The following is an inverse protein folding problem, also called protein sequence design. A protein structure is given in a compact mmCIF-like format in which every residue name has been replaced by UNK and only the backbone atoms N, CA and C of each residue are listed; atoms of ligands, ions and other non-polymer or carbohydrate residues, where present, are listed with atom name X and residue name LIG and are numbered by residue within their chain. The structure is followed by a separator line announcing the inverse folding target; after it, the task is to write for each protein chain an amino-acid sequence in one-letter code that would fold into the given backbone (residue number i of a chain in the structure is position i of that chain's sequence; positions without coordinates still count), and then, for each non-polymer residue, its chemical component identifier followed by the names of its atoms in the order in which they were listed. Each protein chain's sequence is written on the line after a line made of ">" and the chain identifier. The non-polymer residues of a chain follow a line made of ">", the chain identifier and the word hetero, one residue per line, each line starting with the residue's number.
data_IF_944204237767
#
_entry.id   IF_944204237767
#
_cell.length_a   1.000
_cell.length_b   1.000
_cell.length_c   1.000
_cell.angle_alpha   90.00
_cell.angle_beta   90.00
_cell.angle_gamma   90.00
#
_symmetry.space_group_name_H-M   'P 1'
#
loop_
_entity.id
_entity.type
_entity.pdbx_description
1 polymer ?
#
# COMPACT_ATOMS: atom_id res chain seq x y z
N UNK A 1 -21.87 10.94 -16.55
CA UNK A 1 -21.10 11.67 -15.66
C UNK A 1 -20.01 10.81 -15.36
N UNK A 2 -18.74 11.68 -15.44
CA UNK A 2 -17.79 11.15 -15.31
C UNK A 2 -16.83 10.19 -14.32
N UNK A 3 -16.60 9.10 -15.03
CA UNK A 3 -16.33 8.08 -13.59
C UNK A 3 -15.48 8.62 -12.81
N UNK A 4 -16.05 8.17 -11.77
CA UNK A 4 -14.82 8.37 -10.50
C UNK A 4 -13.28 8.51 -10.50
N UNK A 5 -12.35 9.25 -9.87
CA UNK A 5 -10.89 8.80 -10.50
C UNK A 5 -11.00 7.78 -9.29
N UNK A 6 -9.71 6.76 -9.71
CA UNK A 6 -9.26 5.88 -8.50
C UNK A 6 -8.15 5.48 -8.74
N UNK A 7 -7.28 5.97 -7.39
CA UNK A 7 -5.68 5.63 -7.57
C UNK A 7 -5.64 4.26 -6.59
N UNK A 8 -4.20 3.59 -7.13
CA UNK A 8 -3.65 2.64 -6.13
C UNK A 8 -2.55 2.94 -5.71
N UNK A 9 -2.04 3.22 -4.45
CA UNK A 9 -1.09 4.18 -4.26
C UNK A 9 -0.22 3.02 -3.39
N UNK A 10 0.97 2.72 -4.06
CA UNK A 10 2.09 1.99 -3.45
C UNK A 10 2.94 2.48 -2.63
N UNK A 11 2.93 2.00 -1.37
CA UNK A 11 4.12 2.87 -0.52
C UNK A 11 5.43 1.63 -0.74
N UNK A 12 6.60 2.39 -0.65
CA UNK A 12 7.82 1.70 -1.10
C UNK A 12 9.28 2.69 0.02
N UNK A 13 10.03 1.68 0.45
CA UNK A 13 11.09 2.54 0.54
C UNK A 13 11.92 2.47 -0.36
N UNK A 14 12.74 3.77 -0.25
CA UNK A 14 13.66 3.32 -1.59
C UNK A 14 14.77 2.44 -1.31
N UNK A 15 14.79 1.13 -2.43
CA UNK A 15 15.58 0.20 -2.20
C UNK A 15 17.37 0.37 -2.01
N UNK A 16 17.55 0.66 -0.88
CA UNK A 16 19.12 0.97 -0.74
C UNK A 16 19.87 -0.05 0.55
N UNK A 17 20.80 -0.23 0.20
CA UNK A 17 21.42 -1.39 1.58
C UNK A 17 21.46 -0.56 2.73
N UNK A 18 21.54 -2.03 3.73
CA UNK A 18 21.19 -0.99 5.37
C UNK A 18 19.50 -0.57 5.67
N UNK A 19 18.89 0.10 4.28
CA UNK A 19 18.14 0.85 4.70
C UNK A 19 16.48 0.24 4.08
N UNK A 20 16.54 -0.98 4.07
CA UNK A 20 15.09 -2.20 3.95
C UNK A 20 15.35 -3.60 3.81
N UNK A 21 14.09 -4.14 4.04
CA UNK A 21 14.59 -5.41 4.89
C UNK A 21 15.29 -6.25 5.39
N UNK A 22 15.61 -5.15 6.98
CA UNK A 22 16.71 -5.86 7.87
C UNK A 22 16.16 -6.81 8.07
N UNK A 23 15.08 -7.43 8.58
CA UNK A 23 15.68 -8.83 8.86
C UNK A 23 15.98 -9.95 8.09
N UNK A 24 15.86 -9.64 6.70
CA UNK A 24 16.45 -10.48 5.39
C UNK A 24 17.88 -10.48 5.19
N UNK A 25 17.98 -9.07 5.13
CA UNK A 25 19.61 -8.52 5.45
C UNK A 25 20.24 -9.30 6.42
N UNK A 26 20.00 -9.67 7.71
CA UNK A 26 20.86 -10.14 8.73
C UNK A 26 21.35 -11.64 8.22
N UNK A 27 20.14 -12.28 7.01
CA UNK A 27 20.49 -13.69 6.25
C UNK A 27 21.72 -13.35 5.05
N UNK A 28 20.96 -12.04 4.15
CA UNK A 28 21.69 -12.94 3.39
C UNK A 28 22.78 -11.47 2.84
N UNK A 29 22.68 -10.51 3.88
CA UNK A 29 23.52 -9.53 3.73
C UNK A 29 23.15 -7.87 3.21
N UNK A 30 23.04 -6.58 3.10
CA UNK A 30 22.49 -5.55 3.02
C UNK A 30 22.19 -5.70 1.30
N UNK A 31 22.76 -5.84 0.51
CA UNK A 31 23.14 -5.48 -0.67
C UNK A 31 22.04 -6.13 -1.60
N UNK A 32 22.03 -7.77 -1.40
CA UNK A 32 21.13 -8.62 -1.71
C UNK A 32 19.46 -8.38 -1.05
N UNK A 33 19.54 -7.87 0.03
CA UNK A 33 18.36 -8.03 0.33
C UNK A 33 17.73 -6.21 -0.08
N UNK A 34 18.53 -5.45 -0.72
CA UNK A 34 17.92 -4.31 -1.23
C UNK A 34 17.72 -4.62 -3.13
N UNK A 35 18.35 -5.44 -3.17
CA UNK A 35 18.13 -6.25 -4.52
C UNK A 35 16.33 -6.75 -4.53
N UNK A 36 16.73 -7.90 -3.34
CA UNK A 36 15.26 -8.48 -3.20
C UNK A 36 14.17 -7.29 -3.29
N UNK A 37 14.27 -5.85 -2.40
CA UNK A 37 13.40 -5.09 -2.35
C UNK A 37 12.92 -4.31 -3.85
N UNK A 38 14.00 -4.15 -4.63
CA UNK A 38 13.81 -3.73 -6.23
C UNK A 38 13.08 -4.73 -6.41
N UNK A 39 13.26 -5.63 -6.66
CA UNK A 39 12.25 -6.55 -7.63
C UNK A 39 11.13 -7.18 -6.81
N UNK A 40 10.61 -6.88 -5.85
CA UNK A 40 9.37 -6.93 -4.97
C UNK A 40 8.37 -5.79 -5.79
N UNK A 41 9.39 -4.77 -5.78
CA UNK A 41 8.45 -3.40 -6.35
C UNK A 41 8.15 -3.11 -7.48
N UNK A 42 9.38 -3.69 -8.49
CA UNK A 42 9.32 -3.98 -9.97
C UNK A 42 8.00 -5.40 -10.07
N UNK A 43 7.94 -6.20 -9.53
CA UNK A 43 6.81 -7.05 -9.53
C UNK A 43 5.41 -6.53 -9.41
N UNK A 44 5.30 -5.38 -7.92
CA UNK A 44 4.08 -4.89 -7.67
C UNK A 44 3.47 -3.97 -9.00
N UNK A 45 5.02 -3.04 -9.33
CA UNK A 45 4.33 -2.12 -10.14
C UNK A 45 3.63 -2.77 -11.56
N UNK A 46 4.57 -3.81 -12.02
CA UNK A 46 4.01 -4.66 -12.64
C UNK A 46 2.52 -5.18 -12.85
N UNK A 47 2.21 -5.56 -11.72
CA UNK A 47 0.95 -5.98 -11.45
C UNK A 47 0.00 -5.20 -11.22
N UNK A 48 0.41 -3.52 -10.91
CA UNK A 48 -0.86 -2.47 -10.82
C UNK A 48 -1.02 -2.08 -11.87
N UNK A 49 0.19 -2.04 -13.07
CA UNK A 49 -0.32 -1.50 -14.25
C UNK A 49 -0.88 -2.36 -15.26
N UNK A 50 -0.69 -3.96 -15.00
CA UNK A 50 -2.00 -4.96 -15.15
C UNK A 50 -3.54 -4.32 -14.87
N UNK A 51 -3.65 -4.52 -13.90
CA UNK A 51 -4.83 -3.93 -13.35
C UNK A 51 -5.08 -2.69 -13.56
N UNK A 52 -3.77 -1.66 -13.75
CA UNK A 52 -4.63 -0.75 -14.81
C UNK A 52 -5.00 -0.29 -16.04
N UNK A 53 -4.73 -1.57 -16.76
CA UNK A 53 -4.35 -1.74 -17.93
C UNK A 53 -5.91 -2.34 -18.30
N UNK A 54 -6.37 -3.40 -17.43
CA UNK A 54 -8.08 -3.98 -17.17
C UNK A 54 -8.83 -3.15 -16.94
N UNK A 55 -9.05 -2.16 -15.67
CA UNK A 55 -9.71 -1.09 -15.68
C UNK A 55 -10.15 -0.02 -16.81
N UNK A 56 -8.90 0.21 -17.47
CA UNK A 56 -8.90 1.20 -18.34
C UNK A 56 -10.10 0.48 -19.58
N UNK A 57 -10.15 -0.80 -19.60
CA UNK A 57 -10.54 -1.31 -20.71
C UNK A 57 -12.11 -1.39 -20.42
N UNK A 58 -12.60 -1.57 -18.85
CA UNK A 58 -13.75 -1.05 -18.50
C UNK A 58 -14.18 0.20 -17.88
N UNK A 59 -13.63 1.03 -18.64
CA UNK A 59 -14.30 2.52 -18.34
C UNK A 59 -13.82 3.06 -17.17
N UNK A 60 -12.86 2.66 -15.91
CA UNK A 60 -12.65 2.57 -14.98
C UNK A 60 -10.69 2.89 -14.47
N UNK A 61 -10.75 3.88 -15.23
CA UNK A 61 -9.50 4.25 -14.91
C UNK A 61 -8.82 4.28 -13.30
N UNK A 62 -7.30 3.75 -13.53
CA UNK A 62 -6.52 3.84 -11.82
C UNK A 62 -5.57 4.60 -12.24
N UNK A 63 -5.31 5.47 -11.59
CA UNK A 63 -3.95 6.31 -11.61
C UNK A 63 -2.66 5.13 -10.38
N UNK A 64 -1.57 4.86 -11.29
CA UNK A 64 -0.68 4.70 -10.13
C UNK A 64 0.32 5.46 -9.74
N UNK A 65 -0.13 5.55 -8.30
CA UNK A 65 0.93 6.72 -7.76
C UNK A 65 1.77 6.00 -6.96
N UNK A 66 3.66 6.31 -6.74
CA UNK A 66 4.44 5.66 -6.36
C UNK A 66 4.50 6.24 -4.92
N UNK A 67 4.18 5.95 -4.29
CA UNK A 67 4.77 6.93 -2.74
C UNK A 67 5.82 6.66 -2.06
N UNK A 68 7.17 7.83 -1.99
CA UNK A 68 8.55 6.80 -1.61
C UNK A 68 8.70 6.96 -0.29
N UNK A 69 9.76 6.29 0.72
CA UNK A 69 10.58 7.37 1.77
C UNK A 69 11.84 6.90 1.71
N UNK A 70 12.57 7.88 1.98
CA UNK A 70 14.50 7.93 1.81
C UNK A 70 14.87 8.40 0.93
N UNK A 71 14.26 9.45 -0.01
CA UNK A 71 14.71 10.30 -1.14
C UNK A 71 14.33 11.55 -0.92
N UNK A 72 14.86 12.66 -1.23
CA UNK A 72 14.45 13.64 -1.79
C UNK A 72 13.78 13.95 -3.26
N UNK A 73 13.21 15.14 -3.32
CA UNK A 73 12.22 15.18 -3.84
C UNK A 73 13.16 15.41 -5.99
N UNK A 74 14.50 15.63 -5.80
CA UNK A 74 14.95 15.64 -7.00
C UNK A 74 15.35 14.43 -7.42
N UNK A 75 15.88 13.54 -6.10
CA UNK A 75 16.24 12.13 -6.74
C UNK A 75 15.23 11.19 -7.16
N UNK A 76 13.96 11.49 -6.00
CA UNK A 76 13.34 10.63 -6.45
C UNK A 76 12.59 11.32 -7.69
N UNK A 77 12.40 11.87 -7.94
CA UNK A 77 11.94 12.31 -9.67
C UNK A 77 12.66 11.53 -10.48
N UNK A 78 14.28 11.89 -10.75
CA UNK A 78 15.06 10.91 -11.37
C UNK A 78 15.05 9.21 -11.55
N UNK A 79 14.89 8.68 -10.01
CA UNK A 79 14.26 7.17 -10.00
C UNK A 79 12.91 7.10 -10.71
N UNK A 80 12.02 8.04 -10.51
CA UNK A 80 10.35 7.47 -10.93
C UNK A 80 10.53 7.48 -12.23
N UNK A 81 10.96 8.29 -12.81
CA UNK A 81 10.96 8.33 -14.88
C UNK A 81 11.34 7.20 -15.05
N UNK A 82 12.00 5.82 -14.51
CA UNK A 82 12.65 4.73 -14.77
C UNK A 82 11.38 3.40 -14.63
N UNK A 83 10.75 4.36 -13.91
CA UNK A 83 9.42 3.37 -13.71
C UNK A 83 8.30 3.35 -13.85
N UNK A 84 7.13 2.07 -14.19
CA UNK A 84 6.02 2.18 -14.97
C UNK A 84 4.95 2.84 -13.91
N UNK A 85 4.74 4.05 -13.47
CA UNK A 85 4.07 5.12 -12.59
C UNK A 85 3.88 6.12 -13.30
N UNK A 86 2.53 6.45 -13.33
CA UNK A 86 1.83 7.47 -13.72
C UNK A 86 2.34 9.25 -12.53
N UNK A 87 2.23 8.54 -11.21
CA UNK A 87 3.15 9.56 -10.25
C UNK A 87 3.93 8.99 -9.26
N UNK A 88 4.65 10.09 -8.77
CA UNK A 88 5.90 9.75 -7.57
C UNK A 88 5.41 10.57 -6.69
N UNK A 89 5.27 10.75 -5.65
CA UNK A 89 5.38 11.18 -4.51
C UNK A 89 6.12 10.78 -2.94
N UNK A 90 6.42 11.98 -2.77
CA UNK A 90 7.21 11.46 -1.08
C UNK A 90 6.21 10.90 0.21
N UNK A 91 6.39 9.88 0.89
CA UNK A 91 5.47 9.95 1.91
C UNK A 91 5.63 10.71 2.99
N UNK A 92 6.24 11.27 3.12
CA UNK A 92 7.01 12.64 3.89
C UNK A 92 7.39 11.49 4.93
N UNK A 93 7.58 12.62 6.34
CA UNK A 93 8.18 12.26 7.98
C UNK A 93 7.01 11.56 8.70
N UNK A 94 7.15 10.56 9.80
CA UNK A 94 6.32 10.54 10.91
C UNK A 94 6.15 8.46 10.72
N UNK A 95 5.47 8.47 11.71
CA UNK A 95 4.93 6.54 11.87
C UNK A 95 3.79 6.56 10.87
N UNK A 96 4.08 4.86 10.00
CA UNK A 96 3.25 4.55 9.32
C UNK A 96 1.89 5.01 9.11
N UNK A 97 1.07 5.24 10.12
CA UNK A 97 0.11 5.63 10.28
C UNK A 97 -0.39 7.41 9.51
N UNK A 98 0.57 8.14 10.03
CA UNK A 98 0.76 8.87 9.64
C UNK A 98 1.11 9.48 7.72
N UNK A 99 2.02 8.46 7.40
CA UNK A 99 1.85 8.12 5.91
C UNK A 99 1.03 7.63 5.24
N UNK A 100 0.46 6.82 5.73
CA UNK A 100 -0.63 6.23 5.44
C UNK A 100 -1.97 7.38 4.99
N UNK A 101 -2.01 8.09 6.27
CA UNK A 101 -3.33 9.44 6.30
C UNK A 101 -2.97 10.44 5.67
N UNK A 102 -1.49 10.07 4.82
CA UNK A 102 -1.22 11.54 4.05
C UNK A 102 -1.61 11.39 2.51
N UNK A 103 -1.70 10.08 2.27
CA UNK A 103 -1.79 9.69 0.99
C UNK A 103 -3.69 9.85 1.11
N UNK A 104 -4.05 9.60 2.36
CA UNK A 104 -6.09 9.57 1.65
C UNK A 104 -6.01 10.64 1.72
N UNK A 105 -5.48 11.93 2.76
CA UNK A 105 -5.84 13.57 2.47
C UNK A 105 -5.68 13.90 1.34
N UNK A 106 -4.51 13.41 0.46
CA UNK A 106 -4.28 13.72 -0.99
C UNK A 106 -5.17 13.58 -1.85
N UNK A 107 -5.44 12.32 -1.76
CA UNK A 107 -6.78 11.40 -2.41
C UNK A 107 -8.08 12.33 -2.86
N UNK A 108 -8.04 12.84 -1.28
CA UNK A 108 -9.38 13.33 -0.74
C UNK A 108 -9.03 14.97 -1.33
N UNK A 109 -8.43 15.50 -1.21
CA UNK A 109 -7.97 16.53 -1.94
C UNK A 109 -8.20 17.15 -3.35
N UNK A 110 -7.54 15.66 -4.14
CA UNK A 110 -7.69 15.64 -5.46
C UNK A 110 -8.79 15.10 -5.98
N UNK A 111 -10.14 15.06 -5.10
CA UNK A 111 -11.64 14.80 -5.70
C UNK A 111 -11.34 13.29 -5.84
N UNK A 112 -10.34 12.03 -5.13
CA UNK A 112 -10.62 10.91 -5.90
C UNK A 112 -11.18 10.16 -5.92
N UNK A 113 -11.99 9.20 -6.13
CA UNK A 113 -13.26 9.00 -5.85
C UNK A 113 -12.88 7.10 -5.15
N UNK A 114 -11.84 7.13 -5.31
CA UNK A 114 -11.48 5.62 -4.45
C UNK A 114 -10.13 5.49 -4.39
N UNK A 115 -9.42 5.22 -3.25
CA UNK A 115 -8.07 4.92 -2.95
C UNK A 115 -7.98 3.48 -2.80
N UNK A 116 -6.55 2.84 -3.01
CA UNK A 116 -5.86 1.91 -2.12
C UNK A 116 -4.65 2.42 -2.08
N UNK A 117 -4.26 2.09 -0.92
CA UNK A 117 -2.69 2.01 -0.46
C UNK A 117 -2.21 0.24 -0.34
N UNK A 118 -1.24 -0.08 -1.08
CA UNK A 118 -0.93 -1.34 -0.52
C UNK A 118 0.72 -0.97 -0.23
N UNK A 119 1.57 -1.83 0.49
CA UNK A 119 3.39 -1.68 0.94
C UNK A 119 3.12 -2.82 -0.72
N UNK A 120 5.00 -2.31 -0.96
CA UNK A 120 5.72 -3.08 -1.89
C UNK A 120 6.30 -4.53 -1.57
N UNK A 121 5.90 -5.07 -0.40
CA UNK A 121 6.45 -6.12 -0.12
C UNK A 121 5.43 -7.63 -0.27
N UNK A 122 4.79 -7.79 -1.23
CA UNK A 122 3.93 -8.04 -1.49
C UNK A 122 4.39 -9.07 -3.07
N UNK A 123 4.82 -10.81 -2.74
CA UNK A 123 5.29 -11.17 -3.70
C UNK A 123 4.49 -11.82 -4.43
N UNK A 124 3.14 -12.23 -3.75
CA UNK A 124 2.05 -12.72 -4.48
C UNK A 124 0.82 -11.87 -5.06
N UNK A 125 1.19 -10.71 -4.78
CA UNK A 125 -0.08 -9.69 -5.26
C UNK A 125 -0.55 -10.14 -6.53
N UNK A 126 -1.93 -10.19 -6.66
CA UNK A 126 -2.60 -10.44 -8.60
C UNK A 126 -2.86 -9.27 -8.85
N UNK A 127 -3.33 -8.83 -10.25
CA UNK A 127 -4.38 -7.99 -10.77
C UNK A 127 -5.71 -7.99 -10.02
N UNK A 128 -5.89 -9.33 -9.91
CA UNK A 128 -7.38 -10.01 -9.74
C UNK A 128 -7.88 -9.25 -8.53
N UNK A 129 -6.71 -9.83 -7.33
CA UNK A 129 -6.87 -8.80 -5.96
C UNK A 129 -7.11 -7.39 -5.78
N UNK A 130 -6.26 -6.62 -6.52
CA UNK A 130 -6.55 -4.88 -6.81
C UNK A 130 -7.74 -4.96 -7.51
N UNK A 131 -8.10 -5.45 -7.88
CA UNK A 131 -9.34 -5.05 -9.07
C UNK A 131 -10.63 -5.53 -8.28
N UNK A 132 -10.42 -6.65 -7.43
CA UNK A 132 -11.30 -7.40 -6.47
C UNK A 132 -11.62 -6.19 -5.16
N UNK A 133 -10.35 -5.88 -5.13
CA UNK A 133 -10.42 -4.70 -3.73
C UNK A 133 -11.22 -3.44 -4.31
N UNK A 134 -11.18 -2.85 -5.21
CA UNK A 134 -12.04 -2.00 -5.88
C UNK A 134 -13.28 -2.02 -6.17
N UNK A 135 -13.43 -3.44 -6.35
CA UNK A 135 -15.42 -4.21 -6.89
C UNK A 135 -15.81 -3.69 -5.27
N UNK A 136 -15.03 -4.25 -4.43
CA UNK A 136 -15.50 -4.18 -2.75
C UNK A 136 -16.10 -2.67 -1.94
N UNK A 137 -15.02 -1.97 -2.72
CA UNK A 137 -15.12 -0.42 -2.61
C UNK A 137 -16.86 0.26 -3.18
N UNK A 138 -16.82 -0.48 -4.16
CA UNK A 138 -18.29 0.16 -4.66
C UNK A 138 -19.68 -0.28 -3.84
N UNK A 139 -19.29 -1.38 -2.38
CA UNK A 139 -21.02 -1.88 -1.63
C UNK A 139 -20.28 -1.50 0.04
N UNK A 140 -18.75 -0.85 0.02
CA UNK A 140 -17.81 -0.68 1.71
C UNK A 140 -17.24 0.50 0.64
N UNK A 141 -17.41 1.65 2.41
CA UNK A 141 -16.45 2.89 2.15
C UNK A 141 -15.21 2.64 2.62
N UNK A 142 -15.20 1.59 3.45
CA UNK A 142 -13.49 0.59 3.89
C UNK A 142 -13.32 -1.16 3.29
N UNK A 143 -12.17 -1.23 3.08
CA UNK A 143 -11.82 -2.47 2.48
C UNK A 143 -10.72 -2.17 3.23
N UNK A 144 -10.03 -3.65 3.71
CA UNK A 144 -8.86 -4.01 4.30
C UNK A 144 -8.24 -5.76 3.77
N UNK A 145 -7.10 -5.45 3.31
CA UNK A 145 -6.70 -6.80 2.91
C UNK A 145 -6.04 -7.27 4.57
N UNK A 146 -6.01 -8.41 4.89
CA UNK A 146 -5.42 -8.73 6.65
C UNK A 146 -4.00 -9.51 5.75
N UNK A 147 -3.13 -9.41 6.77
CA UNK A 147 -1.87 -9.88 6.49
C UNK A 147 -1.58 -10.84 7.51
N UNK A 148 -0.59 -11.94 7.24
CA UNK A 148 -0.26 -13.33 7.94
C UNK A 148 0.32 -12.54 9.79
N UNK A 149 0.89 -11.53 9.58
CA UNK A 149 1.82 -11.05 10.48
C UNK A 149 0.93 -10.24 11.56
N UNK A 150 -0.23 -10.23 11.23
CA UNK A 150 -1.38 -9.48 12.36
C UNK A 150 -1.37 -8.01 11.97
N UNK A 151 -0.79 -7.68 10.54
CA UNK A 151 -0.91 -5.84 10.19
C UNK A 151 -2.30 -6.38 8.62
N UNK A 152 -1.39 -5.16 7.87
CA UNK A 152 -2.74 -5.98 6.70
C UNK A 152 -1.79 -5.33 5.22
N UNK A 153 -2.07 -5.99 4.60
CA UNK A 153 -1.41 -5.95 2.56
C UNK A 153 -1.68 -4.61 2.12
N UNK A 154 -3.22 -4.29 2.52
CA UNK A 154 -4.36 -3.49 1.76
C UNK A 154 -5.01 -2.55 2.10
N UNK A 155 -5.22 -1.40 2.24
CA UNK A 155 -5.94 -0.84 3.38
C UNK A 155 -7.05 0.48 2.25
N UNK A 156 -8.40 0.27 1.58
CA UNK A 156 -8.72 1.27 0.53
C UNK A 156 -9.93 2.01 1.49
N UNK A 157 -10.32 3.17 0.57
CA UNK A 157 -11.15 3.89 1.05
C UNK A 157 -11.59 4.21 -0.10
N UNK A 158 -13.50 4.44 -0.28
CA UNK A 158 -14.09 5.28 -1.28
C UNK A 158 -15.45 6.11 -0.44
N UNK A 159 -15.53 7.01 -1.04
CA UNK A 159 -14.67 8.23 -1.02
C UNK A 159 -13.53 8.08 0.23
N UNK A 160 -12.21 8.63 -0.06
CA UNK A 160 -11.43 9.18 1.11
C UNK A 160 -11.87 9.80 1.74
N UNK A 161 -12.05 9.36 2.74
CA UNK A 161 -12.60 9.84 4.27
C UNK A 161 -11.73 10.29 5.23
N UNK A 162 -12.36 11.34 5.84
CA UNK A 162 -11.47 11.72 7.03
C UNK A 162 -12.19 10.79 8.17
N UNK A 163 -11.39 9.86 8.85
CA UNK A 163 -11.79 8.97 9.55
C UNK A 163 -9.50 8.82 10.23
N UNK A 164 -9.75 9.60 11.33
CA UNK A 164 -8.36 10.05 11.76
C UNK A 164 -8.48 8.92 13.06
N UNK A 165 -9.12 8.35 13.78
CA UNK A 165 -9.00 7.37 14.09
C UNK A 165 -8.55 6.04 13.70
N UNK A 166 -8.48 5.85 12.22
CA UNK A 166 -8.58 4.41 11.66
C UNK A 166 -6.44 4.80 11.15
N UNK A 167 -6.23 6.20 11.48
CA UNK A 167 -4.33 5.52 11.22
C UNK A 167 -3.93 6.41 12.76
N UNK A 168 -4.62 7.02 13.78
CA UNK A 168 -4.28 7.20 15.58
C UNK A 168 -4.47 6.27 16.47
N UNK A 169 -5.56 5.44 16.06
CA UNK A 169 -5.89 4.71 17.42
C UNK A 169 -7.38 5.25 18.05
N UNK A 170 -7.90 4.32 19.20
CA UNK A 170 -8.87 4.50 19.68
C UNK A 170 -8.25 5.02 21.12
N UNK A 171 -8.05 4.19 21.95
CA UNK A 171 -7.61 3.80 23.05
C UNK A 171 -5.90 3.59 23.17
N UNK A 172 -5.11 4.44 22.37
CA UNK A 172 -3.97 4.91 22.12
C UNK A 172 -3.38 4.65 20.62
N UNK A 173 -2.01 4.98 20.26
CA UNK A 173 -2.17 4.89 18.92
C UNK A 173 -1.66 2.76 18.67
N UNK A 174 -1.81 3.29 17.22
CA UNK A 174 -1.24 1.83 16.53
C UNK A 174 -0.36 1.69 16.79
N UNK A 175 0.01 0.28 17.00
CA UNK A 175 1.38 -0.24 17.49
C UNK A 175 1.78 -0.91 16.21
N UNK A 176 2.40 0.53 15.44
CA UNK A 176 2.66 0.09 13.94
C UNK A 176 3.82 -0.94 13.63
N UNK A 177 4.10 -1.86 13.47
CA UNK A 177 4.63 -2.87 12.95
C UNK A 177 4.86 -3.82 14.19
N UNK A 178 3.95 -4.03 15.03
CA UNK A 178 3.43 -5.25 15.70
C UNK A 178 1.89 -6.02 14.81
N UNK A 179 1.60 -7.11 15.92
CA UNK A 179 0.65 -7.78 15.37
C UNK A 179 -0.31 -7.54 15.57
N UNK A 180 -0.40 -6.47 16.77
CA UNK A 180 -2.08 -6.20 16.84
C UNK A 180 -2.44 -5.13 15.92
N UNK A 181 -1.56 -4.40 14.73
CA UNK A 181 -2.03 -3.75 14.06
C UNK A 181 -3.46 -3.84 13.19
N UNK A 182 -3.80 -4.79 12.47
CA UNK A 182 -4.90 -5.20 11.96
C UNK A 182 -6.09 -4.87 13.14
N UNK A 183 -6.04 -5.37 14.17
CA UNK A 183 -6.94 -5.68 15.44
C UNK A 183 -6.91 -3.98 15.68
N UNK A 184 -6.76 -3.47 16.02
CA UNK A 184 -6.58 -2.29 16.00
C UNK A 184 -7.25 -1.04 15.38
N UNK A 185 -6.88 -1.17 14.22
CA UNK A 185 -7.52 -0.30 12.89
C UNK A 185 -8.99 -0.68 12.73
N UNK A 186 -9.24 -2.10 13.05
CA UNK A 186 -10.85 -2.61 13.14
C UNK A 186 -11.42 -2.01 14.28
N UNK A 187 -10.92 -1.85 15.17
CA UNK A 187 -11.80 -1.47 16.38
C UNK A 187 -12.13 0.37 16.23
N UNK A 188 -11.00 1.19 15.17
CA UNK A 188 -10.98 2.40 14.87
C UNK A 188 -11.76 2.41 13.76
N UNK A 189 -11.84 1.41 13.07
CA UNK A 189 -12.73 1.28 11.74
C UNK A 189 -14.51 1.45 12.67
N UNK A 190 -14.47 0.59 13.65
CA UNK A 190 -15.96 0.64 14.10
C UNK A 190 -16.27 1.45 15.22
N UNK A 191 -14.97 2.65 15.57
CA UNK A 191 -15.29 3.78 16.04
C UNK A 191 -15.67 5.03 15.29
N UNK A 192 -15.39 4.74 14.13
CA UNK A 192 -15.66 5.83 13.07
C UNK A 192 -17.19 5.17 12.24
N UNK A 193 -17.81 4.26 13.05
CA UNK A 193 -18.76 3.70 12.09
C UNK A 193 -18.69 3.08 11.19
N UNK A 194 -17.53 2.60 10.69
CA UNK A 194 -17.02 2.07 8.85
C UNK A 194 -17.23 1.19 9.40
N UNK A 195 -18.02 -0.14 8.65
CA UNK A 195 -17.63 -1.34 8.06
C UNK A 195 -16.39 -2.00 7.25
N UNK A 196 -15.62 -2.53 7.24
CA UNK A 196 -14.88 -3.15 6.58
C UNK A 196 -15.47 -4.32 5.44
N UNK A 197 -15.30 -4.50 4.29
CA UNK A 197 -15.02 -5.51 3.84
C UNK A 197 -13.36 -6.25 3.89
N UNK A 198 -13.49 -7.35 4.15
CA UNK A 198 -12.41 -8.14 4.37
C UNK A 198 -11.84 -9.07 3.49
N UNK A 199 -10.64 -8.89 2.67
CA UNK A 199 -10.43 -9.53 1.34
C UNK A 199 -9.33 -10.54 2.15
N UNK A 200 -9.11 -11.44 1.07
CA UNK A 200 -8.53 -12.88 1.41
C UNK A 200 -6.77 -12.04 2.17
N UNK A 201 -6.22 -13.32 3.19
CA UNK A 201 -5.36 -12.80 3.64
C UNK A 201 -3.98 -12.90 2.83
N UNK A 202 -2.98 -12.04 2.89
CA UNK A 202 -2.08 -11.87 2.08
C UNK A 202 -1.03 -12.31 3.24
N UNK A 203 0.76 -12.47 2.05
CA UNK A 203 1.32 -12.39 2.91
C UNK A 203 2.49 -11.93 2.26
N UNK A 204 3.40 -10.50 2.88
CA UNK A 204 4.52 -10.05 2.77
C UNK A 204 5.95 -10.63 3.24
N UNK A 205 7.02 -10.43 1.93
CA UNK A 205 8.18 -11.21 1.94
C UNK A 205 9.62 -10.44 2.92
N UNK A 206 9.60 -10.89 4.13
CA UNK A 206 10.51 -9.79 5.40
C UNK A 206 11.47 -11.02 6.00
N UNK A 207 11.53 -12.46 5.62
CA UNK A 207 12.49 -13.19 6.22
C UNK A 207 13.10 -14.24 5.02
N UNK A 208 13.95 -14.76 5.34
CA UNK A 208 14.20 -15.88 4.72
C UNK A 208 13.62 -16.84 4.27
N UNK A 209 12.64 -17.42 5.13
CA UNK A 209 11.55 -18.43 4.91
C UNK A 209 10.76 -17.93 3.47
N UNK A 210 10.62 -16.72 3.73
CA UNK A 210 9.45 -15.81 2.84
C UNK A 210 10.08 -16.27 1.91
N UNK A 211 11.14 -15.79 1.47
CA UNK A 211 12.11 -15.83 0.38
C UNK A 211 12.28 -17.01 -0.65
N UNK A 212 12.21 -17.88 0.27
CA UNK A 212 12.60 -19.33 -0.11
C UNK A 212 11.27 -19.77 -0.97
N UNK A 213 10.07 -19.37 -0.16
CA UNK A 213 8.85 -19.76 -0.94
C UNK A 213 8.50 -18.82 -1.95
N UNK A 214 9.24 -18.21 -2.62
CA UNK A 214 9.13 -16.81 -3.57
C UNK A 214 9.76 -17.43 -4.59
N UNK A 215 10.57 -18.34 -4.73
CA UNK A 215 11.45 -18.29 -5.78
C UNK A 215 10.99 -19.27 -7.07
#
# INVERSE_FOLDING_TARGET
>A
MRAARRQLVILTRWPAPARCKRRLAVAIGPERAALVQGRLLHHGLGTAREAARVARRRGEPIEVVLAVSGLGPRARGRWAAALPVDRCVGQGEGSLGVRLRRQVERARREAVGAVLLIGSDLPRVSPADLLAAFAALRRRPLVVGPAADGGYWLLGLSPPLRAPRLFAGVEGPIPWGGDAVLRCTLAAAAAEGLTPALLAEGQDLDTPADLAAWR
#
